data_IF_841263448358
#
_entry.id   IF_841263448358
#
_cell.length_a   1.000
_cell.length_b   1.000
_cell.length_c   1.000
_cell.angle_alpha   90.00
_cell.angle_beta   90.00
_cell.angle_gamma   90.00
#
_symmetry.space_group_name_H-M   'P 1'
#
loop_
_entity.id
_entity.type
_entity.pdbx_description
1 polymer ?
#
# COMPACT_ATOMS: atom_id res chain seq x y z
N UNK A 1 21.00 -11.05 7.66
CA UNK A 1 21.37 -11.93 8.99
C UNK A 1 20.78 -13.07 9.03
N UNK A 2 20.90 -14.21 9.85
CA UNK A 2 20.68 -15.44 9.49
C UNK A 2 19.43 -15.52 10.29
N UNK A 3 18.23 -16.12 9.71
CA UNK A 3 17.24 -16.91 10.32
C UNK A 3 17.77 -17.93 11.54
N UNK A 4 16.89 -17.37 12.82
CA UNK A 4 17.36 -18.24 14.00
C UNK A 4 16.77 -20.30 13.63
N UNK A 5 17.58 -20.67 14.53
CA UNK A 5 17.23 -21.83 14.32
C UNK A 5 15.20 -22.07 14.84
N UNK A 6 14.93 -20.97 15.93
CA UNK A 6 13.44 -21.03 16.29
C UNK A 6 12.57 -19.97 15.43
N UNK A 7 13.43 -19.85 14.71
CA UNK A 7 12.30 -19.39 13.28
C UNK A 7 12.09 -20.36 12.48
N UNK A 8 13.17 -21.39 12.36
CA UNK A 8 13.02 -22.51 11.25
C UNK A 8 12.09 -23.36 11.78
N UNK A 9 12.06 -23.60 13.41
CA UNK A 9 11.09 -24.60 14.09
C UNK A 9 9.81 -24.12 14.17
N UNK A 10 9.57 -23.13 13.74
CA UNK A 10 8.54 -22.82 14.27
C UNK A 10 7.42 -22.64 12.69
N UNK A 11 8.36 -22.18 11.57
CA UNK A 11 7.54 -22.27 10.45
C UNK A 11 8.02 -23.64 9.73
N UNK A 12 8.54 -24.97 10.49
CA UNK A 12 8.12 -26.26 10.07
C UNK A 12 7.14 -26.66 11.01
N UNK A 13 6.77 -26.04 12.11
CA UNK A 13 5.44 -26.17 12.95
C UNK A 13 4.30 -26.27 12.37
N UNK A 14 4.48 -24.98 11.33
CA UNK A 14 3.02 -24.46 10.74
C UNK A 14 2.89 -25.42 9.75
N UNK A 15 3.52 -25.69 8.79
CA UNK A 15 3.14 -26.92 7.80
C UNK A 15 2.74 -28.24 8.37
N UNK A 16 1.27 -28.19 7.69
CA UNK A 16 0.38 -29.20 8.66
C UNK A 16 0.85 -30.83 7.92
N UNK A 17 1.72 -30.77 6.84
CA UNK A 17 2.05 -31.87 6.01
C UNK A 17 3.26 -32.49 6.73
N UNK A 18 3.84 -31.84 7.73
CA UNK A 18 5.22 -32.17 8.21
C UNK A 18 4.27 -33.67 8.83
N UNK A 19 3.91 -33.90 9.93
CA UNK A 19 3.69 -34.81 10.82
C UNK A 19 2.86 -36.10 9.97
N UNK A 20 2.30 -36.17 8.73
CA UNK A 20 2.17 -37.07 7.89
C UNK A 20 3.17 -37.26 6.96
N UNK A 21 4.31 -36.51 6.86
CA UNK A 21 5.12 -37.09 5.99
C UNK A 21 5.65 -37.60 6.42
N UNK A 22 6.24 -37.61 7.86
CA UNK A 22 7.10 -38.46 9.10
C UNK A 22 6.50 -39.65 9.32
N UNK A 23 4.66 -39.52 9.45
CA UNK A 23 4.50 -41.17 9.44
C UNK A 23 4.54 -41.93 8.25
N UNK A 24 4.41 -41.22 6.86
CA UNK A 24 4.68 -41.95 5.78
C UNK A 24 5.82 -42.53 5.60
N UNK A 25 6.90 -41.92 6.21
CA UNK A 25 8.62 -42.32 6.09
C UNK A 25 8.60 -43.81 6.84
N UNK A 26 8.01 -43.44 8.01
CA UNK A 26 8.23 -44.04 8.93
C UNK A 26 7.55 -45.77 8.35
N UNK A 27 5.92 -45.66 8.09
CA UNK A 27 5.79 -47.20 7.69
C UNK A 27 6.24 -47.67 6.50
N UNK A 28 6.57 -46.63 5.51
CA UNK A 28 7.57 -47.04 4.19
C UNK A 28 8.75 -47.62 4.45
N UNK A 29 9.55 -47.13 5.03
CA UNK A 29 11.26 -47.53 5.49
C UNK A 29 11.20 -48.49 6.62
N UNK A 30 9.90 -48.96 7.54
CA UNK A 30 10.18 -49.55 8.65
C UNK A 30 10.85 -48.99 9.99
N UNK A 31 11.48 -48.39 9.63
CA UNK A 31 12.47 -47.53 10.88
C UNK A 31 11.18 -46.71 11.62
N UNK A 32 12.14 -46.73 13.18
CA UNK A 32 10.69 -46.40 14.02
C UNK A 32 11.19 -44.88 14.64
N UNK A 33 12.18 -44.54 14.32
CA UNK A 33 12.39 -42.89 14.47
C UNK A 33 12.39 -42.24 12.95
N UNK A 34 12.04 -41.10 12.83
CA UNK A 34 11.74 -40.09 11.87
C UNK A 34 12.15 -38.59 11.95
N UNK A 35 12.81 -37.97 11.52
CA UNK A 35 13.02 -36.31 11.62
C UNK A 35 13.21 -35.46 10.87
N UNK A 36 12.65 -34.57 10.92
CA UNK A 36 13.35 -33.14 9.73
C UNK A 36 14.45 -32.31 10.87
N UNK A 37 15.13 -32.10 10.11
CA UNK A 37 16.64 -31.38 11.06
C UNK A 37 16.91 -29.85 10.24
N UNK A 38 16.75 -29.09 10.59
CA UNK A 38 17.18 -27.84 9.98
C UNK A 38 19.16 -27.73 10.79
N UNK A 39 19.84 -27.73 9.56
CA UNK A 39 21.67 -28.11 9.71
C UNK A 39 22.13 -27.51 8.87
N UNK A 40 23.04 -26.13 10.25
CA UNK A 40 23.84 -25.42 9.15
C UNK A 40 25.29 -25.29 9.36
N UNK A 41 26.14 -24.60 9.41
CA UNK A 41 27.52 -24.45 9.14
C UNK A 41 28.17 -25.21 10.67
N UNK A 42 27.20 -24.23 12.08
CA UNK A 42 27.76 -24.26 13.16
C UNK A 42 26.70 -25.57 14.00
N UNK A 43 25.47 -26.09 13.15
CA UNK A 43 24.53 -25.76 14.04
C UNK A 43 23.59 -27.53 13.78
N UNK A 44 22.75 -28.49 14.53
CA UNK A 44 22.09 -28.81 13.76
C UNK A 44 20.80 -29.10 14.66
N UNK A 45 19.70 -29.23 14.27
CA UNK A 45 18.85 -28.61 15.49
C UNK A 45 17.51 -29.48 14.75
N UNK A 46 16.73 -30.20 15.63
CA UNK A 46 15.64 -31.27 15.54
C UNK A 46 14.44 -29.53 15.34
N UNK A 47 13.87 -30.05 14.11
CA UNK A 47 12.58 -29.17 13.68
C UNK A 47 11.42 -30.07 14.04
N UNK A 48 11.63 -31.06 13.34
CA UNK A 48 10.00 -32.10 13.97
C UNK A 48 10.69 -33.42 13.99
N UNK A 49 9.83 -34.00 14.60
CA UNK A 49 10.51 -35.38 15.42
C UNK A 49 9.18 -36.43 15.28
N UNK A 50 9.16 -38.16 14.96
CA UNK A 50 8.61 -38.76 15.10
C UNK A 50 9.21 -39.90 15.51
N UNK A 51 9.09 -40.18 17.24
CA UNK A 51 9.94 -41.08 17.93
C UNK A 51 9.06 -42.46 18.19
N UNK A 52 8.96 -43.54 17.70
CA UNK A 52 8.49 -44.80 17.97
C UNK A 52 9.25 -45.65 18.49
N UNK A 53 10.85 -45.49 18.44
CA UNK A 53 12.10 -45.99 18.80
C UNK A 53 12.35 -45.83 20.67
N UNK A 54 11.85 -44.79 21.11
CA UNK A 54 11.94 -44.24 22.87
C UNK A 54 13.59 -44.39 22.66
N UNK A 55 14.34 -43.11 20.98
CA UNK A 55 15.17 -42.67 20.87
C UNK A 55 15.90 -41.28 22.02
N UNK A 56 14.70 -40.25 22.19
CA UNK A 56 14.24 -39.62 23.30
C UNK A 56 15.28 -38.31 22.94
N UNK A 57 14.90 -38.18 21.62
CA UNK A 57 15.21 -36.74 20.96
C UNK A 57 13.76 -35.80 20.68
N UNK A 58 13.54 -34.53 21.14
CA UNK A 58 12.43 -33.68 21.16
C UNK A 58 12.89 -32.13 20.29
N UNK A 59 11.93 -32.06 19.61
CA UNK A 59 12.07 -30.45 18.80
C UNK A 59 12.02 -29.80 19.50
N UNK A 60 13.15 -29.07 18.94
CA UNK A 60 14.13 -27.79 19.59
C UNK A 60 15.78 -28.49 20.31
N UNK A 61 15.69 -29.92 20.55
CA UNK A 61 17.06 -30.56 20.79
C UNK A 61 18.01 -30.54 19.70
N UNK A 62 19.48 -29.82 20.24
CA UNK A 62 20.18 -29.88 19.03
C UNK A 62 21.70 -31.33 19.16
N UNK A 63 22.02 -31.49 18.06
CA UNK A 63 23.08 -32.77 18.31
C UNK A 63 24.54 -32.07 17.72
N UNK A 64 25.87 -32.50 18.04
CA UNK A 64 27.01 -31.98 18.03
C UNK A 64 26.97 -32.00 16.19
N UNK A 65 27.10 -31.41 15.38
CA UNK A 65 27.12 -31.27 14.17
C UNK A 65 27.90 -32.75 13.78
N UNK A 66 29.03 -32.65 14.02
CA UNK A 66 30.41 -33.27 13.17
C UNK A 66 29.86 -35.23 13.71
N UNK A 67 29.41 -35.17 15.03
CA UNK A 67 29.03 -36.65 15.21
C UNK A 67 27.59 -37.12 13.97
N UNK A 68 26.82 -36.27 13.67
CA UNK A 68 26.06 -36.41 12.10
C UNK A 68 26.58 -36.79 10.94
N UNK A 69 25.83 -37.70 10.17
CA UNK A 69 26.05 -37.79 8.83
C UNK A 69 25.28 -36.69 8.08
N UNK A 70 24.29 -35.80 8.94
CA UNK A 70 23.80 -34.81 8.57
C UNK A 70 24.94 -33.79 7.75
N UNK A 71 26.14 -33.31 8.59
CA UNK A 71 27.05 -32.28 8.33
C UNK A 71 27.43 -33.28 6.89
N UNK A 72 27.80 -34.40 7.03
CA UNK A 72 28.68 -34.87 5.54
C UNK A 72 27.85 -34.62 4.07
N UNK A 73 25.82 -34.62 4.53
CA UNK A 73 25.18 -34.61 3.28
C UNK A 73 24.90 -33.06 3.16
N UNK A 74 26.05 -32.16 4.33
CA UNK A 74 25.02 -31.00 4.12
C UNK A 74 26.54 -30.42 3.35
N UNK A 75 27.79 -31.15 3.64
CA UNK A 75 28.69 -30.68 2.71
C UNK A 75 28.38 -31.60 0.99
N UNK A 76 27.77 -32.42 0.68
CA UNK A 76 27.97 -33.33 -0.19
C UNK A 76 26.61 -33.00 -0.87
N UNK A 77 25.61 -32.45 -0.44
CA UNK A 77 24.49 -32.58 -1.17
C UNK A 77 23.85 -33.74 -1.70
N UNK A 78 24.27 -35.00 -0.89
CA UNK A 78 23.61 -36.27 -1.65
C UNK A 78 22.72 -37.16 -0.80
N UNK A 79 22.23 -37.90 -0.60
CA UNK A 79 21.00 -38.64 -0.43
C UNK A 79 22.24 -39.92 0.38
N UNK A 80 22.15 -40.25 1.77
CA UNK A 80 22.74 -41.46 2.72
C UNK A 80 21.44 -42.11 2.69
N UNK A 81 22.07 -43.87 2.08
CA UNK A 81 21.09 -44.61 2.31
C UNK A 81 21.69 -45.92 2.89
N UNK A 82 21.50 -46.38 4.05
CA UNK A 82 22.40 -47.55 5.09
C UNK A 82 21.47 -48.46 5.37
N UNK A 83 21.38 -49.84 4.77
CA UNK A 83 20.55 -50.86 5.01
C UNK A 83 20.80 -51.46 6.44
N UNK A 84 22.45 -51.89 6.10
CA UNK A 84 23.03 -52.33 7.51
C UNK A 84 24.72 -51.89 7.55
N UNK A 85 24.65 -50.68 9.01
CA UNK A 85 25.82 -50.59 8.70
C UNK A 85 26.78 -51.21 9.45
N UNK A 86 27.02 -52.42 10.19
CA UNK A 86 27.77 -53.25 10.45
C UNK A 86 28.68 -53.89 9.23
N UNK A 87 27.09 -54.32 8.24
CA UNK A 87 28.33 -54.64 7.42
C UNK A 87 28.23 -53.86 5.50
N UNK A 88 27.48 -52.48 5.99
CA UNK A 88 28.26 -51.20 4.51
C UNK A 88 29.58 -51.49 4.64
N UNK A 89 29.85 -51.53 3.28
CA UNK A 89 31.69 -51.11 3.06
C UNK A 89 32.30 -49.65 3.45
N UNK A 90 30.82 -48.65 3.30
CA UNK A 90 31.50 -47.47 3.45
C UNK A 90 31.29 -47.14 5.04
N UNK A 91 30.56 -47.81 5.64
CA UNK A 91 29.62 -47.37 7.21
C UNK A 91 30.08 -47.88 8.50
N UNK A 92 30.53 -48.92 7.97
CA UNK A 92 30.90 -50.09 9.09
C UNK A 92 32.01 -49.34 10.06
N UNK A 93 32.76 -49.03 9.77
CA UNK A 93 33.74 -48.58 10.70
C UNK A 93 33.61 -46.64 10.96
N UNK A 94 32.21 -46.36 10.26
CA UNK A 94 31.96 -44.87 10.93
C UNK A 94 31.44 -44.60 12.38
N UNK A 95 31.80 -43.79 12.47
CA UNK A 95 31.64 -43.08 14.22
C UNK A 95 29.71 -43.18 14.27
N UNK A 96 29.44 -42.65 13.26
CA UNK A 96 27.77 -41.93 13.62
C UNK A 96 27.07 -43.26 13.73
N UNK A 97 27.02 -44.43 13.35
CA UNK A 97 26.03 -45.59 13.56
C UNK A 97 26.44 -46.28 14.93
N UNK A 98 27.65 -46.20 15.76
CA UNK A 98 27.84 -46.50 16.89
C UNK A 98 27.49 -45.90 17.48
N UNK A 99 27.71 -44.27 17.79
CA UNK A 99 26.96 -43.30 18.73
C UNK A 99 25.68 -43.53 18.95
N UNK A 100 25.08 -43.43 17.79
CA UNK A 100 23.84 -43.50 17.93
C UNK A 100 22.84 -44.71 17.49
N UNK A 101 23.51 -45.82 17.97
CA UNK A 101 23.26 -47.08 18.25
C UNK A 101 22.05 -47.32 17.00
N UNK A 102 22.51 -47.44 15.66
CA UNK A 102 21.52 -47.53 14.66
C UNK A 102 22.06 -48.45 13.41
N UNK A 103 21.44 -49.18 13.06
CA UNK A 103 21.95 -50.09 11.60
C UNK A 103 21.11 -49.96 10.38
N UNK A 104 20.05 -49.27 10.48
CA UNK A 104 19.41 -48.72 8.94
C UNK A 104 19.01 -47.22 9.60
N UNK A 105 19.70 -46.67 8.23
CA UNK A 105 19.64 -45.02 7.82
C UNK A 105 19.26 -44.52 6.49
N UNK A 106 18.57 -43.92 6.51
CA UNK A 106 18.14 -42.86 5.36
C UNK A 106 17.78 -41.20 5.55
N UNK A 107 18.66 -41.00 4.95
CA UNK A 107 18.69 -39.61 4.78
C UNK A 107 18.85 -38.60 3.36
N UNK A 108 18.03 -37.45 3.50
CA UNK A 108 18.05 -36.92 1.96
C UNK A 108 18.16 -35.24 2.46
N UNK A 109 18.84 -34.36 1.92
CA UNK A 109 19.06 -33.26 1.58
C UNK A 109 17.94 -32.31 1.14
N UNK A 110 17.61 -31.65 1.89
CA UNK A 110 15.99 -30.54 1.70
C UNK A 110 16.93 -29.50 0.60
N UNK A 111 16.68 -28.92 -0.04
CA UNK A 111 17.04 -28.44 -1.01
C UNK A 111 16.51 -27.04 -1.20
N UNK A 112 16.51 -25.65 -1.20
CA UNK A 112 15.19 -24.65 -1.50
C UNK A 112 15.51 -24.46 -2.99
N UNK A 113 14.68 -23.91 -3.61
CA UNK A 113 13.91 -23.77 -5.12
C UNK A 113 15.28 -22.81 -5.48
N UNK A 114 16.42 -22.20 -4.82
CA UNK A 114 17.89 -21.43 -5.20
C UNK A 114 19.29 -22.58 -4.60
N UNK A 115 18.59 -23.83 -4.50
CA UNK A 115 19.49 -24.79 -4.05
C UNK A 115 20.65 -24.80 -3.18
N UNK A 116 20.62 -23.43 -2.23
CA UNK A 116 20.50 -23.32 -0.93
C UNK A 116 20.05 -24.60 -0.26
N UNK A 117 21.22 -25.20 1.05
CA UNK A 117 20.38 -26.33 1.48
C UNK A 117 20.12 -26.03 3.02
N UNK A 118 18.98 -26.49 2.91
CA UNK A 118 18.25 -25.83 4.86
C UNK A 118 18.37 -26.95 5.85
N UNK A 119 18.37 -28.30 5.43
CA UNK A 119 18.96 -29.72 6.34
C UNK A 119 18.42 -30.76 5.68
N UNK A 120 18.06 -31.65 6.84
CA UNK A 120 17.36 -33.07 6.32
C UNK A 120 16.22 -33.67 6.62
N UNK A 121 16.12 -34.55 5.85
CA UNK A 121 14.38 -35.51 6.38
C UNK A 121 15.41 -36.72 6.58
N UNK A 122 15.08 -37.52 7.71
CA UNK A 122 15.55 -38.55 8.01
C UNK A 122 15.07 -39.78 8.63
N UNK A 123 15.36 -40.71 8.59
CA UNK A 123 14.63 -41.69 9.41
C UNK A 123 16.04 -42.97 10.33
N UNK A 124 15.45 -43.28 10.96
CA UNK A 124 16.67 -44.35 11.46
C UNK A 124 16.51 -45.96 12.38
N UNK A 125 17.13 -47.12 12.60
CA UNK A 125 16.57 -47.77 13.43
C UNK A 125 18.03 -49.17 13.87
N UNK A 126 17.59 -49.03 15.77
CA UNK A 126 18.69 -50.09 15.41
C UNK A 126 18.73 -51.78 14.77
N UNK A 127 17.63 -51.76 13.76
CA UNK A 127 17.46 -52.76 13.29
C UNK A 127 17.98 -52.72 12.02
N UNK A 128 18.30 -53.87 10.97
CA UNK A 128 18.58 -53.37 9.37
C UNK A 128 16.66 -53.66 9.18
N UNK A 129 16.79 -52.84 7.71
CA UNK A 129 15.74 -52.79 6.97
C UNK A 129 16.25 -52.48 5.47
N UNK A 130 15.56 -52.52 4.52
CA UNK A 130 15.67 -52.89 3.20
C UNK A 130 15.97 -51.58 2.20
N UNK A 131 16.42 -50.64 2.57
CA UNK A 131 16.30 -49.20 2.21
C UNK A 131 16.74 -48.87 0.64
N UNK A 132 17.86 -49.47 0.38
CA UNK A 132 18.53 -49.37 -0.68
C UNK A 132 17.56 -49.89 -2.53
N UNK A 133 16.45 -49.88 -1.80
CA UNK A 133 15.25 -49.75 -3.11
C UNK A 133 15.28 -48.45 -3.71
N UNK A 134 14.98 -48.55 -5.25
CA UNK A 134 14.67 -47.18 -5.38
C UNK A 134 13.63 -46.35 -5.34
N UNK A 135 12.64 -46.40 -4.89
CA UNK A 135 11.28 -46.41 -4.46
C UNK A 135 11.75 -45.69 -3.21
N UNK A 136 11.87 -46.15 -2.13
CA UNK A 136 12.23 -45.54 -1.14
C UNK A 136 13.11 -44.33 -1.09
N UNK A 137 14.07 -43.87 -1.68
CA UNK A 137 15.21 -42.88 -1.78
C UNK A 137 14.31 -42.00 -2.69
N UNK A 138 13.28 -42.45 -3.55
CA UNK A 138 13.31 -41.33 -4.68
C UNK A 138 11.63 -40.87 -3.86
N UNK A 139 10.92 -41.40 -2.93
CA UNK A 139 10.05 -41.22 -2.39
C UNK A 139 10.16 -39.96 -1.10
N UNK A 140 11.34 -40.40 -0.74
CA UNK A 140 12.04 -39.40 0.72
C UNK A 140 13.02 -38.58 -0.18
N UNK A 141 13.22 -38.41 -0.97
CA UNK A 141 13.57 -36.82 -2.03
C UNK A 141 12.41 -36.42 -2.71
N UNK A 142 11.27 -36.80 -2.67
CA UNK A 142 10.53 -36.31 -3.47
C UNK A 142 9.42 -35.76 -1.98
N UNK A 143 9.48 -35.92 -0.90
CA UNK A 143 8.92 -35.41 0.79
C UNK A 143 9.86 -33.97 0.79
N UNK A 144 11.20 -34.21 0.78
CA UNK A 144 12.56 -33.31 0.62
C UNK A 144 12.28 -32.13 -0.09
N UNK A 145 11.79 -32.15 -1.28
CA UNK A 145 11.41 -31.23 -2.31
C UNK A 145 9.38 -30.22 -2.29
N UNK A 146 9.43 -31.23 -1.77
CA UNK A 146 7.95 -30.34 -1.29
C UNK A 146 7.81 -29.86 0.20
N UNK A 147 8.87 -30.25 1.08
CA UNK A 147 8.86 -29.49 2.22
C UNK A 147 9.35 -28.20 1.90
N UNK A 148 11.06 -28.28 1.38
CA UNK A 148 11.43 -27.45 0.82
C UNK A 148 10.42 -25.79 0.31
N UNK A 149 9.18 -26.89 -0.70
CA UNK A 149 8.40 -25.61 -1.20
C UNK A 149 7.67 -24.91 -0.28
N UNK A 150 7.03 -25.94 0.83
CA UNK A 150 5.77 -25.66 1.58
C UNK A 150 7.32 -24.88 2.92
N UNK A 151 8.01 -24.89 3.33
CA UNK A 151 9.13 -23.28 3.73
C UNK A 151 8.97 -22.68 3.30
N UNK A 152 9.32 -22.32 2.02
CA UNK A 152 9.71 -21.16 1.71
C UNK A 152 7.81 -20.50 1.30
N UNK A 153 7.20 -21.24 0.96
CA UNK A 153 5.78 -20.34 0.75
C UNK A 153 5.01 -19.85 2.11
N UNK A 154 5.64 -20.94 3.40
CA UNK A 154 5.18 -19.97 4.55
C UNK A 154 6.26 -18.73 4.88
N UNK A 155 7.24 -18.93 4.60
CA UNK A 155 8.28 -18.17 4.95
C UNK A 155 7.95 -16.39 4.02
N UNK A 156 7.53 -16.75 2.97
CA UNK A 156 7.18 -15.39 2.05
C UNK A 156 5.78 -15.37 2.53
N UNK A 157 4.41 -15.81 2.85
CA UNK A 157 3.64 -15.40 3.51
C UNK A 157 3.64 -14.81 5.03
N UNK A 158 4.63 -15.26 5.56
CA UNK A 158 5.08 -14.36 6.72
C UNK A 158 5.73 -13.02 6.79
N UNK A 159 6.12 -12.97 5.31
CA UNK A 159 6.82 -11.56 5.16
C UNK A 159 6.38 -11.18 4.63
N UNK A 160 5.20 -11.35 3.49
CA UNK A 160 4.46 -10.88 3.34
C UNK A 160 3.32 -10.39 4.14
N UNK A 161 2.28 -10.75 4.88
CA UNK A 161 1.69 -10.28 6.32
C UNK A 161 2.73 -9.31 7.08
N UNK A 162 3.46 -9.20 7.60
CA UNK A 162 4.26 -8.27 8.18
C UNK A 162 4.70 -7.21 7.29
N UNK A 163 5.01 -7.14 5.68
CA UNK A 163 4.85 -5.84 5.34
C UNK A 163 4.08 -4.98 5.02
N UNK A 164 2.34 -5.98 4.78
CA UNK A 164 1.01 -4.85 5.01
C UNK A 164 0.97 -4.61 6.35
N UNK A 165 1.51 -5.28 7.13
CA UNK A 165 1.00 -4.82 8.38
C UNK A 165 1.70 -3.35 8.65
N UNK A 166 3.08 -3.33 8.56
CA UNK A 166 3.69 -2.20 8.64
C UNK A 166 3.52 -1.23 7.78
N UNK A 167 3.03 -1.67 6.61
CA UNK A 167 2.90 -0.56 4.95
C UNK A 167 1.06 0.10 6.04
N UNK A 168 -0.01 -0.63 6.37
CA UNK A 168 -0.65 0.37 7.03
C UNK A 168 -0.32 0.89 8.44
N UNK A 169 0.06 0.23 9.06
CA UNK A 169 0.18 1.06 10.21
C UNK A 169 1.18 2.89 9.30
N UNK A 170 2.17 2.43 8.63
CA UNK A 170 2.41 3.87 7.92
C UNK A 170 1.72 4.93 7.28
N UNK A 171 0.60 4.18 6.71
CA UNK A 171 -0.72 4.94 6.17
C UNK A 171 -1.63 5.46 6.91
N UNK A 172 -1.70 4.88 8.36
CA UNK A 172 -1.98 5.31 9.58
C UNK A 172 -1.63 6.83 10.12
N UNK A 173 -0.83 6.41 10.62
CA UNK A 173 0.40 7.75 10.86
C UNK A 173 0.33 8.62 10.40
N UNK A 174 0.52 8.48 8.89
CA UNK A 174 0.16 9.43 7.83
C UNK A 174 -0.85 10.71 7.87
N UNK A 175 -1.65 9.60 7.44
CA UNK A 175 -3.49 10.64 7.99
C UNK A 175 -3.37 10.90 8.88
N UNK A 176 -3.11 10.12 10.24
CA UNK A 176 -2.85 11.14 11.29
C UNK A 176 -1.86 12.24 11.55
N UNK A 177 -1.29 12.27 10.90
CA UNK A 177 -0.41 13.03 11.06
C UNK A 177 -0.49 14.86 9.80
N UNK A 178 -1.07 14.36 8.96
CA UNK A 178 -1.81 15.20 8.20
C UNK A 178 -2.87 15.67 9.17
N UNK A 179 -4.10 15.02 9.37
CA UNK A 179 -4.74 15.74 10.22
C UNK A 179 -4.35 16.69 11.13
N UNK A 180 -3.43 16.60 12.64
CA UNK A 180 -3.18 17.12 13.17
C UNK A 180 -2.33 18.15 12.49
N UNK A 181 -1.75 17.96 11.74
CA UNK A 181 -0.92 19.23 11.52
C UNK A 181 -2.15 20.35 10.49
N UNK A 182 -3.33 19.63 10.17
CA UNK A 182 -4.13 20.95 9.21
C UNK A 182 -4.99 21.54 10.59
N UNK A 183 -5.26 20.98 11.36
CA UNK A 183 -5.99 21.59 12.58
C UNK A 183 -4.94 22.79 13.30
N UNK A 184 -3.66 22.48 13.57
CA UNK A 184 -2.76 22.99 14.52
C UNK A 184 -2.17 24.49 13.55
N UNK A 185 -2.31 24.08 12.37
CA UNK A 185 -1.84 25.64 10.77
C UNK A 185 -2.88 26.14 11.03
N UNK A 186 -3.99 25.41 10.72
CA UNK A 186 -5.37 26.33 10.71
C UNK A 186 -6.01 27.52 12.07
N UNK A 187 -5.64 27.22 12.97
CA UNK A 187 -6.08 28.06 14.04
C UNK A 187 -5.31 29.20 13.87
N UNK A 188 -3.87 29.06 13.98
CA UNK A 188 -3.13 30.46 14.25
C UNK A 188 -3.25 31.39 12.90
N UNK A 189 -3.93 30.47 11.21
CA UNK A 189 -4.62 31.88 10.34
C UNK A 189 -5.93 32.25 10.99
N UNK A 190 -6.81 31.15 11.37
CA UNK A 190 -8.40 31.61 11.70
C UNK A 190 -8.40 33.23 13.03
N UNK A 191 -7.29 32.75 13.75
CA UNK A 191 -6.96 34.09 14.93
C UNK A 191 -6.10 34.99 14.25
N UNK A 192 -5.36 35.12 12.75
CA UNK A 192 -4.96 36.43 12.28
C UNK A 192 -6.24 37.04 11.91
N UNK A 193 -7.00 36.28 10.44
CA UNK A 193 -8.04 36.72 10.20
C UNK A 193 -8.94 36.90 10.84
N UNK A 194 -9.51 36.20 12.12
CA UNK A 194 -10.54 37.40 13.08
C UNK A 194 -10.11 38.84 13.33
N UNK A 195 -8.54 38.20 13.65
CA UNK A 195 -8.55 40.06 14.42
C UNK A 195 -8.27 41.41 13.06
N UNK A 196 -7.46 40.84 11.54
CA UNK A 196 -7.50 41.56 10.78
C UNK A 196 -9.28 42.26 11.05
N UNK A 197 -10.07 40.99 10.37
CA UNK A 197 -11.36 41.38 10.33
C UNK A 197 -12.25 42.55 11.51
N UNK A 198 -11.73 42.28 12.99
CA UNK A 198 -12.17 43.36 14.21
C UNK A 198 -11.54 44.57 13.64
N UNK A 199 -9.76 44.52 13.63
CA UNK A 199 -9.35 45.89 13.12
C UNK A 199 -9.93 46.69 11.95
N UNK A 200 -10.50 45.99 10.98
CA UNK A 200 -11.11 46.73 9.90
C UNK A 200 -12.38 47.13 10.20
N UNK A 201 -12.79 46.92 11.00
CA UNK A 201 -14.28 47.44 12.09
C UNK A 201 -13.86 49.10 12.92
N UNK A 202 -12.76 48.94 12.92
CA UNK A 202 -12.42 49.85 14.24
C UNK A 202 -11.47 51.09 13.59
N UNK A 203 -11.02 50.86 12.93
CA UNK A 203 -10.10 51.73 11.87
C UNK A 203 -10.97 52.66 10.95
N UNK A 204 -10.30 54.11 11.36
CA UNK A 204 -10.56 55.00 10.53
C UNK A 204 -9.48 55.62 9.87
N UNK A 205 -8.46 55.29 10.11
CA UNK A 205 -7.21 55.48 8.93
C UNK A 205 -6.83 54.87 7.85
N UNK A 206 -6.79 55.91 6.93
CA UNK A 206 -6.78 55.08 5.44
C UNK A 206 -5.76 53.90 5.49
N UNK A 207 -4.14 54.61 5.87
CA UNK A 207 -3.27 54.09 5.79
C UNK A 207 -2.94 52.37 6.40
N UNK A 208 -3.69 52.74 7.47
CA UNK A 208 -4.09 51.21 8.67
C UNK A 208 -5.13 50.74 8.07
N UNK A 209 -6.11 50.85 7.61
CA UNK A 209 -7.10 50.24 7.39
C UNK A 209 -6.37 49.29 5.28
N UNK A 210 -5.65 49.90 4.88
CA UNK A 210 -5.07 49.10 3.59
C UNK A 210 -3.53 48.25 4.35
N UNK A 211 -3.57 48.56 5.77
CA UNK A 211 -2.77 47.30 6.23
C UNK A 211 -3.50 46.29 6.77
N UNK A 212 -4.47 46.73 7.43
CA UNK A 212 -5.32 45.55 8.17
C UNK A 212 -6.01 44.86 6.54
N UNK A 213 -6.73 45.19 5.44
CA UNK A 213 -6.67 45.11 4.21
C UNK A 213 -5.76 43.74 3.82
N UNK A 214 -4.69 44.30 3.87
CA UNK A 214 -3.22 43.35 3.25
C UNK A 214 -2.99 42.21 4.72
N UNK A 215 -3.26 41.87 5.48
CA UNK A 215 -3.01 40.88 6.62
C UNK A 215 -4.21 40.01 6.18
N UNK A 216 -5.46 40.74 6.15
CA UNK A 216 -6.28 39.57 5.80
C UNK A 216 -6.70 38.75 4.50
N UNK A 217 -5.89 39.52 3.58
CA UNK A 217 -5.70 38.87 2.19
C UNK A 217 -4.67 37.93 2.22
N UNK A 218 -3.51 38.26 3.07
CA UNK A 218 -2.66 36.94 2.98
C UNK A 218 -2.75 36.19 3.88
N UNK A 219 -3.47 36.22 5.01
CA UNK A 219 -4.35 34.89 5.89
C UNK A 219 -4.54 33.72 5.22
N UNK A 220 -6.00 34.86 4.73
CA UNK A 220 -7.16 34.10 3.62
C UNK A 220 -6.30 32.99 2.80
N UNK A 221 -5.41 33.88 2.14
CA UNK A 221 -4.23 33.06 0.99
C UNK A 221 -3.45 31.72 1.73
N UNK A 222 -3.00 31.98 2.70
CA UNK A 222 -2.45 31.58 3.70
C UNK A 222 -3.19 30.07 4.10
N UNK A 223 -4.30 30.35 4.59
CA UNK A 223 -5.48 29.22 4.66
C UNK A 223 -5.77 28.59 3.50
N UNK A 224 -5.95 29.12 2.11
CA UNK A 224 -5.72 28.11 1.23
C UNK A 224 -4.96 27.48 0.71
N UNK A 225 -3.80 27.93 0.90
CA UNK A 225 -2.59 27.18 0.35
C UNK A 225 -2.44 25.97 1.67
N UNK A 226 -3.06 26.01 2.95
CA UNK A 226 -2.88 25.03 3.84
C UNK A 226 -4.09 24.17 3.82
N UNK A 227 -5.05 23.84 3.02
CA UNK A 227 -6.51 23.89 2.65
C UNK A 227 -5.91 22.93 1.52
N UNK A 228 -5.31 22.97 0.24
CA UNK A 228 -4.59 22.91 -0.70
C UNK A 228 -3.38 21.86 -0.73
N UNK A 229 -2.69 22.03 0.30
CA UNK A 229 -1.64 20.68 0.50
C UNK A 229 -2.25 19.90 1.71
N UNK A 230 -3.14 20.01 1.96
CA UNK A 230 -4.00 18.99 3.00
C UNK A 230 -4.57 18.11 2.40
N UNK A 231 -5.59 18.71 1.40
CA UNK A 231 -6.13 17.78 0.39
C UNK A 231 -5.04 17.26 -0.97
N UNK A 232 -4.15 17.83 -1.27
CA UNK A 232 -3.40 17.23 -1.49
C UNK A 232 -2.74 15.78 -0.75
N UNK A 233 -2.18 15.77 0.58
CA UNK A 233 -1.64 14.87 0.86
C UNK A 233 -2.33 13.61 1.07
N UNK A 234 -3.91 14.07 1.21
CA UNK A 234 -4.88 12.72 1.61
C UNK A 234 -5.14 12.27 0.43
N UNK A 235 -5.46 12.94 -0.56
CA UNK A 235 -5.35 12.07 -2.35
C UNK A 235 -4.19 11.43 -2.56
N UNK A 236 -2.97 11.60 -2.25
CA UNK A 236 -1.99 11.28 -2.19
C UNK A 236 -1.85 9.79 -1.15
N UNK A 237 -2.21 9.67 -0.32
CA UNK A 237 -2.63 8.82 0.20
C UNK A 237 -3.47 7.51 -0.36
N UNK A 238 -3.78 7.40 -1.59
CA UNK A 238 -4.83 6.79 -2.65
C UNK A 238 -6.05 6.40 -2.20
N UNK A 239 -6.32 6.66 -1.20
CA UNK A 239 -7.99 7.16 -0.68
C UNK A 239 -9.30 8.27 -0.95
N UNK A 240 -8.42 9.00 -2.27
CA UNK A 240 -8.73 10.21 -2.57
C UNK A 240 -8.99 11.34 -1.89
N UNK A 241 -9.81 12.26 -1.59
CA UNK A 241 -10.42 13.51 -0.68
C UNK A 241 -11.48 12.93 -0.05
N UNK A 242 -11.69 12.82 1.03
CA UNK A 242 -13.07 12.20 1.37
C UNK A 242 -14.11 12.70 1.33
N UNK A 243 -15.08 12.08 1.10
CA UNK A 243 -16.51 12.80 0.53
C UNK A 243 -17.56 12.04 1.01
N UNK A 244 -18.51 13.13 1.90
CA UNK A 244 -20.27 12.75 2.51
C UNK A 244 -21.20 13.03 1.18
N UNK A 245 -21.24 12.05 0.74
CA UNK A 245 -22.72 11.42 -0.19
C UNK A 245 -23.82 11.44 0.42
N UNK A 246 -24.43 12.77 0.40
CA UNK A 246 -25.53 13.56 1.07
C UNK A 246 -26.55 13.65 0.59
N UNK A 247 -28.29 13.19 0.58
CA UNK A 247 -29.43 14.73 -0.01
C UNK A 247 -28.82 16.08 0.12
N UNK A 248 -28.40 16.75 -0.75
CA UNK A 248 -28.23 18.06 -1.02
C UNK A 248 -29.23 19.15 -1.83
N UNK A 249 -30.31 19.68 -1.32
CA UNK A 249 -31.18 20.63 -1.65
C UNK A 249 -30.99 21.67 -2.08
N UNK A 250 -29.66 22.62 -1.57
CA UNK A 250 -29.54 23.30 -0.97
C UNK A 250 -28.33 23.76 -2.11
N UNK A 251 -27.45 22.76 -3.14
CA UNK A 251 -26.31 23.02 -3.97
C UNK A 251 -26.44 24.20 -4.46
N UNK A 252 -27.38 24.28 -5.71
CA UNK A 252 -27.62 25.46 -6.18
C UNK A 252 -27.47 27.22 -5.57
N UNK A 253 -27.33 27.14 -4.49
CA UNK A 253 -27.74 27.82 -3.30
C UNK A 253 -26.02 28.21 -2.91
N UNK A 254 -25.19 26.97 -2.42
CA UNK A 254 -23.84 26.95 -2.25
C UNK A 254 -23.04 27.29 -3.74
N UNK A 255 -23.53 27.06 -4.80
CA UNK A 255 -22.65 27.38 -6.17
C UNK A 255 -22.87 28.84 -6.15
N UNK A 256 -24.07 29.22 -6.40
CA UNK A 256 -24.32 30.81 -6.44
C UNK A 256 -23.48 31.57 -5.75
N UNK A 257 -23.30 31.14 -4.06
CA UNK A 257 -22.85 32.09 -3.10
C UNK A 257 -21.17 31.87 -3.41
N UNK A 258 -20.62 30.65 -4.12
CA UNK A 258 -18.64 30.81 -4.52
C UNK A 258 -19.06 31.61 -5.84
N UNK A 259 -19.50 31.37 -6.59
CA UNK A 259 -19.63 32.83 -7.53
C UNK A 259 -19.93 34.22 -7.32
N UNK A 260 -20.61 34.44 -6.17
CA UNK A 260 -20.18 35.47 -5.66
C UNK A 260 -19.47 35.93 -4.96
N UNK A 261 -19.22 35.45 -3.94
CA UNK A 261 -17.46 35.42 -3.47
C UNK A 261 -16.78 35.79 -4.86
N UNK A 262 -16.02 35.10 -5.24
CA UNK A 262 -15.43 35.19 -6.57
C UNK A 262 -15.57 36.64 -7.38
N UNK A 263 -16.92 36.83 -7.71
CA UNK A 263 -17.23 38.02 -8.34
C UNK A 263 -16.65 39.12 -6.88
N UNK A 264 -16.77 39.51 -6.26
CA UNK A 264 -16.66 40.28 -4.98
C UNK A 264 -15.09 40.37 -5.02
N UNK A 265 -14.22 39.46 -5.40
CA UNK A 265 -12.83 39.28 -4.92
C UNK A 265 -12.31 39.84 -6.91
N UNK A 266 -13.03 40.26 -7.53
CA UNK A 266 -12.24 39.76 -8.83
C UNK A 266 -14.40 41.18 -9.51
N UNK A 267 -13.61 42.19 -9.15
CA UNK A 267 -15.23 43.00 -9.65
C UNK A 267 -15.26 43.25 -10.78
N UNK A 268 -14.01 43.67 -12.14
CA UNK A 268 -13.86 43.80 -13.25
C UNK A 268 -13.91 42.42 -14.05
N UNK A 269 -14.05 41.60 -13.33
CA UNK A 269 -15.01 40.32 -14.25
C UNK A 269 -15.72 39.95 -14.54
N UNK A 270 -16.61 39.69 -15.63
CA UNK A 270 -17.79 39.57 -16.06
C UNK A 270 -17.99 38.07 -15.75
N UNK A 271 -18.59 37.25 -14.39
CA UNK A 271 -19.04 35.62 -14.42
C UNK A 271 -20.80 35.80 -14.78
N UNK A 272 -21.16 34.73 -16.04
CA UNK A 272 -21.98 34.82 -16.28
C UNK A 272 -22.21 33.32 -15.66
N UNK A 273 -23.67 33.32 -14.79
CA UNK A 273 -23.61 31.99 -14.13
C UNK A 273 -25.46 31.14 -14.75
N UNK A 274 -25.67 30.34 -14.84
CA UNK A 274 -27.15 29.47 -15.27
C UNK A 274 -27.10 28.37 -14.30
N UNK A 275 -27.96 28.12 -13.59
CA UNK A 275 -28.11 27.42 -12.22
C UNK A 275 -29.52 26.81 -12.00
N UNK A 276 -29.68 25.44 -12.68
CA UNK A 276 -31.15 24.91 -12.89
C UNK A 276 -31.49 24.58 -11.49
N UNK A 277 -32.58 23.85 -11.44
CA UNK A 277 -32.81 23.31 -10.12
C UNK A 277 -31.81 21.61 -10.17
N UNK A 278 -31.80 21.82 -9.16
CA UNK A 278 -30.21 20.67 -8.65
C UNK A 278 -31.01 19.96 -7.35
N UNK A 279 -31.89 19.99 -7.00
CA UNK A 279 -33.05 19.42 -5.92
C UNK A 279 -32.49 18.09 -5.17
N UNK A 280 -32.36 17.39 -6.33
CA UNK A 280 -32.24 15.66 -6.35
C UNK A 280 -31.12 15.38 -6.35
N UNK A 281 -29.85 16.03 -6.02
CA UNK A 281 -28.44 15.51 -5.88
C UNK A 281 -28.08 15.00 -4.67
N UNK A 282 -27.23 14.10 -4.64
CA UNK A 282 -26.49 13.54 -3.39
C UNK A 282 -24.82 13.39 -3.76
N UNK A 283 -24.36 14.17 -2.87
CA UNK A 283 -22.68 14.82 -2.87
C UNK A 283 -22.63 15.67 -1.30
N UNK A 284 -21.38 15.63 -1.38
CA UNK A 284 -20.64 16.57 -0.43
C UNK A 284 -21.06 18.12 -0.89
N UNK A 285 -21.71 18.71 -0.36
CA UNK A 285 -21.87 20.20 -0.79
C UNK A 285 -20.62 21.00 -1.08
N UNK A 286 -19.47 20.94 0.29
CA UNK A 286 -18.54 21.79 0.42
C UNK A 286 -17.53 21.71 -0.82
N UNK A 287 -17.26 20.07 -0.79
CA UNK A 287 -16.32 19.88 -1.87
C UNK A 287 -16.84 19.79 -3.25
N UNK A 288 -17.95 19.74 -3.45
CA UNK A 288 -18.70 20.30 -5.04
C UNK A 288 -18.47 22.13 -5.01
N UNK A 289 -18.88 22.41 -3.91
CA UNK A 289 -18.42 24.09 -3.97
C UNK A 289 -17.00 24.72 -4.12
N UNK A 290 -16.01 23.85 -3.21
CA UNK A 290 -14.38 24.02 -3.72
C UNK A 290 -14.32 23.54 -5.23
N UNK A 291 -14.92 22.43 -5.90
CA UNK A 291 -14.67 22.41 -7.27
C UNK A 291 -15.00 23.36 -7.80
N UNK A 292 -15.80 24.00 -7.54
CA UNK A 292 -16.10 25.06 -8.53
C UNK A 292 -15.12 26.03 -8.24
N UNK A 293 -15.35 26.49 -7.17
CA UNK A 293 -14.35 27.49 -6.88
C UNK A 293 -13.15 27.20 -7.61
N UNK A 294 -12.27 26.15 -7.53
CA UNK A 294 -11.42 25.76 -7.93
C UNK A 294 -11.36 26.13 -9.46
N UNK A 295 -12.17 25.59 -10.38
CA UNK A 295 -12.75 25.63 -11.92
C UNK A 295 -12.98 27.32 -12.25
N UNK A 296 -13.36 28.01 -11.44
CA UNK A 296 -13.95 29.22 -11.89
C UNK A 296 -12.45 30.29 -11.62
N UNK A 297 -11.85 29.74 -10.33
CA UNK A 297 -10.29 30.92 -10.50
C UNK A 297 -9.15 30.62 -11.28
N UNK A 298 -9.39 29.06 -12.03
CA UNK A 298 -8.37 29.06 -13.03
C UNK A 298 -9.24 29.79 -14.52
N UNK A 299 -10.55 29.58 -14.28
CA UNK A 299 -10.88 30.25 -15.66
C UNK A 299 -10.80 32.21 -16.04
N UNK A 300 -11.11 32.43 -14.16
CA UNK A 300 -10.49 33.80 -13.83
C UNK A 300 -9.22 34.49 -14.43
N UNK A 301 -7.96 33.54 -14.11
CA UNK A 301 -6.75 34.05 -14.06
C UNK A 301 -6.35 33.36 -15.93
N UNK A 302 -6.87 32.34 -15.95
CA UNK A 302 -6.21 31.86 -17.69
C UNK A 302 -7.30 32.19 -19.05
N UNK A 303 -8.46 33.37 -18.17
CA UNK A 303 -9.55 33.48 -19.51
C UNK A 303 -8.69 35.33 -20.03
N UNK A 304 -9.12 35.71 -21.20
CA UNK A 304 -9.03 36.69 -21.87
C UNK A 304 -9.43 37.98 -20.62
N UNK A 305 -9.07 39.27 -20.41
CA UNK A 305 -9.26 39.96 -19.32
C UNK A 305 -10.90 40.36 -19.96
N UNK A 306 -11.01 40.67 -20.99
CA UNK A 306 -12.67 41.13 -21.04
C UNK A 306 -13.51 39.88 -21.16
N UNK A 307 -13.24 38.69 -21.78
CA UNK A 307 -13.99 37.69 -21.88
C UNK A 307 -14.48 37.10 -20.52
N UNK A 308 -15.89 37.07 -20.78
CA UNK A 308 -16.62 36.49 -19.55
C UNK A 308 -16.17 34.87 -19.54
N UNK A 309 -16.49 34.42 -17.77
CA UNK A 309 -16.62 33.03 -17.35
C UNK A 309 -17.80 32.88 -17.50
N UNK A 310 -18.40 31.82 -17.85
CA UNK A 310 -19.51 31.27 -17.95
C UNK A 310 -19.50 29.90 -17.41
N UNK A 311 -20.74 29.84 -16.10
CA UNK A 311 -20.85 28.87 -14.88
C UNK A 311 -22.26 28.31 -15.87
N UNK A 312 -22.25 26.90 -15.80
CA UNK A 312 -23.15 26.66 -15.95
C UNK A 312 -23.84 24.61 -14.96
N UNK A 313 -24.82 25.00 -14.31
CA UNK A 313 -24.98 23.71 -13.37
C UNK A 313 -26.32 23.53 -13.91
N UNK A 314 -26.71 21.91 -14.11
CA UNK A 314 -28.04 21.54 -14.34
C UNK A 314 -27.93 20.05 -14.35
N UNK A 315 -29.27 19.42 -14.04
CA UNK A 315 -29.52 17.78 -14.16
C UNK A 315 -29.90 18.07 -15.61
N UNK A 316 -29.09 17.06 -16.14
CA UNK A 316 -29.28 16.18 -18.06
C UNK A 316 -29.18 14.71 -18.10
N UNK A 317 -30.23 14.54 -18.56
CA UNK A 317 -30.37 13.11 -18.61
C UNK A 317 -29.85 11.80 -17.67
N UNK A 318 -30.09 12.52 -16.70
CA UNK A 318 -29.88 11.62 -15.21
C UNK A 318 -28.57 11.44 -14.62
N UNK A 319 -27.89 13.09 -15.18
CA UNK A 319 -26.48 13.27 -14.56
C UNK A 319 -26.41 14.69 -14.40
N UNK A 320 -25.68 14.95 -13.08
CA UNK A 320 -25.73 16.40 -12.74
C UNK A 320 -24.21 16.78 -13.61
N UNK A 321 -24.42 17.83 -13.99
CA UNK A 321 -23.59 18.60 -14.98
C UNK A 321 -23.06 20.05 -14.91
N UNK A 322 -21.57 20.23 -14.32
CA UNK A 322 -21.20 21.56 -13.70
C UNK A 322 -20.09 21.73 -14.95
N UNK A 323 -20.48 23.12 -15.32
CA UNK A 323 -19.87 23.61 -16.22
C UNK A 323 -19.21 25.17 -16.18
N UNK A 324 -17.89 25.21 -16.13
CA UNK A 324 -16.88 26.41 -16.40
C UNK A 324 -16.06 26.65 -17.54
N UNK A 325 -16.68 27.64 -18.34
CA UNK A 325 -16.22 27.90 -19.78
C UNK A 325 -15.54 29.85 -19.68
N UNK A 326 -14.45 29.22 -20.15
CA UNK A 326 -13.85 30.61 -20.20
C UNK A 326 -12.74 31.16 -22.03
N UNK A 327 -13.07 31.96 -22.45
CA UNK A 327 -12.13 32.84 -23.74
C UNK A 327 -10.36 32.24 -23.09
N UNK A 328 -9.94 31.02 -23.45
CA UNK A 328 -8.34 30.94 -23.04
C UNK A 328 -8.16 30.27 -23.94
N UNK A 329 -7.00 29.68 -23.96
CA UNK A 329 -6.05 28.72 -24.77
C UNK A 329 -5.65 27.94 -24.20
N UNK A 330 -5.44 26.00 -24.06
CA UNK A 330 -4.89 25.59 -22.97
C UNK A 330 -3.41 25.37 -24.33
N UNK A 331 -2.50 25.32 -24.17
CA UNK A 331 -1.48 24.38 -25.08
C UNK A 331 -1.73 22.55 -25.19
N UNK A 332 -1.48 22.01 -26.61
CA UNK A 332 -1.48 21.19 -27.00
C UNK A 332 -0.95 19.67 -25.60
N UNK A 333 0.18 20.10 -25.30
CA UNK A 333 1.18 19.42 -24.83
C UNK A 333 1.14 20.17 -23.40
N UNK A 334 0.38 20.30 -22.73
CA UNK A 334 0.30 20.69 -21.63
C UNK A 334 -1.16 19.49 -21.07
N UNK A 335 -2.17 19.62 -22.21
CA UNK A 335 -3.78 18.40 -21.81
C UNK A 335 -3.11 17.61 -21.01
N UNK A 336 -2.21 16.66 -21.26
CA UNK A 336 -2.16 15.40 -20.58
C UNK A 336 -1.62 15.58 -19.00
N UNK A 337 -1.23 16.87 -18.72
CA UNK A 337 -0.59 17.03 -17.45
C UNK A 337 -1.88 17.99 -16.44
N UNK A 338 -2.38 18.45 -17.17
CA UNK A 338 -3.46 19.80 -16.69
C UNK A 338 -3.68 19.50 -15.08
N UNK A 339 -4.20 18.01 -15.06
CA UNK A 339 -4.58 17.45 -13.57
C UNK A 339 -3.70 16.30 -12.66
N UNK A 340 -2.18 16.93 -13.03
CA UNK A 340 -1.45 15.98 -12.05
C UNK A 340 -1.55 17.57 -11.07
N UNK A 341 -0.39 16.98 -9.66
CA UNK A 341 -0.47 18.00 -9.18
C UNK A 341 0.77 18.82 -9.31
N UNK A 342 1.11 20.11 -8.78
CA UNK A 342 2.02 21.25 -9.47
C UNK A 342 1.86 21.49 -10.36
N UNK A 343 1.14 21.21 -11.42
CA UNK A 343 0.96 21.94 -12.64
C UNK A 343 0.95 23.17 -13.15
N UNK A 344 1.85 23.57 -13.69
CA UNK A 344 1.38 25.41 -13.68
C UNK A 344 2.70 25.04 -15.67
N UNK A 345 1.82 26.39 -16.37
CA UNK A 345 2.37 26.31 -17.87
C UNK A 345 3.70 26.54 -17.78
N UNK A 346 4.44 25.91 -18.98
CA UNK A 346 5.90 26.54 -19.19
C UNK A 346 5.78 28.19 -19.08
N UNK A 347 6.51 28.73 -18.46
CA UNK A 347 6.93 30.11 -19.46
C UNK A 347 6.00 31.22 -18.35
N UNK A 348 5.02 31.14 -17.77
CA UNK A 348 4.51 32.31 -17.03
C UNK A 348 4.83 32.93 -16.50
N UNK A 349 4.22 34.21 -16.15
CA UNK A 349 4.48 35.46 -15.01
C UNK A 349 4.48 34.48 -13.60
N UNK A 350 4.97 34.51 -12.22
CA UNK A 350 5.03 34.01 -10.96
C UNK A 350 3.81 33.68 -10.68
N UNK A 351 3.05 33.04 -10.87
CA UNK A 351 1.39 32.60 -10.41
C UNK A 351 1.24 32.62 -9.05
N UNK A 352 0.01 33.12 -8.90
CA UNK A 352 -0.57 33.02 -7.63
C UNK A 352 -1.19 31.58 -7.12
N UNK A 353 -0.07 30.08 -6.44
CA UNK A 353 -0.81 28.66 -5.95
C UNK A 353 0.39 27.94 -6.47
N UNK A 354 0.07 27.20 -5.63
CA UNK A 354 0.69 25.56 -5.56
C UNK A 354 0.80 25.29 -6.87
N UNK A 355 -0.05 25.29 -7.80
CA UNK A 355 -1.03 24.32 -8.73
C UNK A 355 -1.40 23.54 -8.56
N UNK A 356 -2.06 23.24 -7.28
CA UNK A 356 -2.99 21.92 -6.98
C UNK A 356 -4.69 22.07 -7.62
N UNK A 357 -4.69 23.29 -7.94
CA UNK A 357 -6.65 23.72 -7.71
C UNK A 357 -7.01 22.47 -8.79
N UNK A 358 -6.82 22.39 -9.72
CA UNK A 358 -7.19 21.37 -11.52
C UNK A 358 -7.14 20.12 -10.40
N UNK A 359 -6.08 19.44 -10.24
CA UNK A 359 -5.65 18.10 -9.69
C UNK A 359 -6.50 18.32 -8.04
N UNK A 360 -6.83 19.45 -7.56
CA UNK A 360 -7.94 18.89 -5.66
C UNK A 360 -9.44 18.51 -6.85
N UNK A 361 -9.66 19.39 -7.54
CA UNK A 361 -10.80 19.38 -8.41
C UNK A 361 -11.19 18.21 -9.41
N UNK A 362 -10.13 17.37 -9.58
CA UNK A 362 -10.06 16.20 -10.51
C UNK A 362 -10.47 15.40 -9.26
N UNK A 363 -9.40 14.99 -8.26
CA UNK A 363 -9.61 14.08 -6.74
C UNK A 363 -11.10 14.16 -6.30
N UNK A 364 -11.65 15.21 -6.18
CA UNK A 364 -13.05 15.73 -5.93
C UNK A 364 -13.86 14.69 -6.77
N UNK A 365 -13.86 15.23 -8.09
CA UNK A 365 -14.76 14.46 -9.21
C UNK A 365 -14.85 13.01 -9.18
N UNK A 366 -13.17 12.38 -8.52
CA UNK A 366 -13.54 11.11 -8.43
C UNK A 366 -13.44 10.43 -7.18
N UNK A 367 -13.58 11.38 -6.38
CA UNK A 367 -14.00 10.90 -4.90
C UNK A 367 -15.61 10.76 -4.87
N UNK A 368 -16.33 11.61 -5.79
CA UNK A 368 -17.79 11.42 -5.70
C UNK A 368 -17.86 10.11 -6.81
N UNK A 369 -17.44 9.53 -7.75
CA UNK A 369 -17.61 8.83 -8.91
C UNK A 369 -18.06 9.58 -9.83
N UNK A 370 -18.10 10.73 -9.87
CA UNK A 370 -17.80 11.55 -11.36
C UNK A 370 -16.68 11.10 -12.02
N UNK A 371 -16.44 12.11 -13.08
CA UNK A 371 -15.75 12.43 -13.94
C UNK A 371 -15.53 13.81 -14.33
N UNK A 372 -14.24 14.69 -14.34
CA UNK A 372 -13.68 15.99 -14.42
C UNK A 372 -13.19 15.68 -16.13
N UNK A 373 -13.51 16.84 -17.01
CA UNK A 373 -13.39 16.88 -18.50
C UNK A 373 -13.07 18.27 -19.13
N UNK A 374 -11.76 17.94 -20.09
CA UNK A 374 -11.45 19.44 -20.20
C UNK A 374 -11.64 19.85 -21.76
N UNK A 375 -12.10 20.58 -22.91
CA UNK A 375 -12.06 20.94 -24.07
C UNK A 375 -11.47 22.40 -24.14
N UNK A 376 -10.56 22.27 -25.27
CA UNK A 376 -9.43 23.57 -25.45
C UNK A 376 -9.62 24.09 -26.84
N UNK A 377 -10.31 25.01 -27.22
CA UNK A 377 -9.86 25.06 -28.73
C UNK A 377 -10.10 26.97 -28.96
N UNK A 378 -9.26 27.15 -30.03
CA UNK A 378 -8.66 28.39 -30.24
C UNK A 378 -10.46 29.18 -30.67
N UNK A 379 -11.66 28.43 -31.21
CA UNK A 379 -12.82 29.24 -31.41
C UNK A 379 -13.63 29.09 -30.29
N UNK A 380 -13.46 27.81 -29.27
CA UNK A 380 -14.59 27.90 -28.24
C UNK A 380 -14.29 28.26 -26.93
N UNK A 381 -12.65 28.67 -27.08
CA UNK A 381 -12.30 28.61 -25.64
C UNK A 381 -12.00 27.54 -24.51
N UNK A 382 -11.74 27.46 -23.57
CA UNK A 382 -11.33 26.10 -22.61
C UNK A 382 -12.81 25.96 -21.61
N UNK A 383 -12.95 24.90 -21.71
CA UNK A 383 -14.38 24.29 -21.26
C UNK A 383 -13.95 23.17 -20.01
N UNK A 384 -14.23 23.26 -18.79
CA UNK A 384 -13.90 22.12 -17.99
C UNK A 384 -15.62 21.66 -17.57
N UNK A 385 -15.54 20.48 -17.53
CA UNK A 385 -17.35 19.65 -17.88
C UNK A 385 -17.04 18.57 -16.37
N UNK A 386 -18.01 19.14 -15.35
CA UNK A 386 -17.49 17.78 -14.06
C UNK A 386 -19.34 17.17 -14.30
N UNK A 387 -18.98 15.91 -14.53
CA UNK A 387 -20.56 14.84 -14.34
C UNK A 387 -20.78 14.12 -13.48
N UNK A 388 -21.89 13.78 -12.59
CA UNK A 388 -21.74 13.20 -11.96
C UNK A 388 -23.53 12.42 -12.29
N UNK A 389 -23.50 10.96 -11.49
CA UNK A 389 -24.69 10.10 -11.78
C UNK A 389 -25.62 10.63 -10.93
N UNK A 390 -26.50 11.10 -11.46
CA UNK A 390 -27.73 11.32 -10.45
C UNK A 390 -28.43 10.62 -10.42
N UNK A 391 -28.72 9.88 -8.55
CA UNK A 391 -29.63 8.98 -8.52
C UNK A 391 -30.77 9.52 -9.08
N UNK A 392 -31.96 8.37 -9.75
CA UNK A 392 -32.93 8.52 -10.10
C UNK A 392 -34.13 8.54 -9.19
#
# INVERSE_FOLDING_TARGET
MGQTAAADITTISRISAVPAILQVISELTGLRFAAVARVTEDSWTACAVLDRLNFGLQVGDELDLVSTLCNEIRQGHHSVVIDKASEDPLYRDHHTPQTYQFESYIAVPILRTDGRFFGTICALDPNPAPLKSSTIQSTMESFARMLALQIEAEENLQRTETALIKERQTAEMREQFIAVLGHDLRNPLFAISAGAEMLLRKVCDPANEQRARHILTSARRATKLVDDVLDFARGSLGRGIPVNIEPCPDLADALRHVISEIQSIHPKRIIQSSIGDLSNIHCDRERVAQLLSNLVANAVVHGTPDGPVEVSAQVKEGHFVLSVKNQGLIAEDALPHLFLPYSKPAGGTPQVGLGLGLYIASQIAQSHGGKLQVLSTEQQGTTFTFSLPSPT
#
